data_IF_634462123229
#
_entry.id   IF_634462123229
#
_cell.length_a   1.000
_cell.length_b   1.000
_cell.length_c   1.000
_cell.angle_alpha   90.00
_cell.angle_beta   90.00
_cell.angle_gamma   90.00
#
_symmetry.space_group_name_H-M   'P 1'
#
loop_
_entity.id
_entity.type
_entity.pdbx_description
1 polymer ?
#
# COMPACT_ATOMS: atom_id res chain seq x y z
N UNK A 1 -13.73 -10.04 -11.49
CA UNK A 1 -14.28 -9.44 -13.12
C UNK A 1 -14.48 -10.70 -13.30
N UNK A 2 -15.11 -10.70 -13.90
CA UNK A 2 -15.74 -12.41 -14.72
C UNK A 2 -15.62 -11.86 -16.49
N UNK A 3 -14.61 -12.93 -16.96
CA UNK A 3 -14.29 -12.40 -17.75
C UNK A 3 -14.85 -13.06 -18.96
N UNK A 4 -15.83 -12.21 -19.68
CA UNK A 4 -16.43 -12.51 -20.65
C UNK A 4 -15.99 -13.01 -21.84
N UNK A 5 -16.75 -14.58 -22.72
CA UNK A 5 -16.19 -14.75 -24.26
C UNK A 5 -15.78 -13.87 -24.87
N UNK A 6 -16.95 -12.71 -25.21
CA UNK A 6 -16.88 -11.64 -25.93
C UNK A 6 -16.02 -11.05 -25.59
N UNK A 7 -15.80 -11.08 -24.41
CA UNK A 7 -14.67 -9.84 -24.29
C UNK A 7 -12.87 -10.17 -24.53
N UNK A 8 -12.74 -11.05 -24.58
CA UNK A 8 -11.16 -12.25 -25.07
C UNK A 8 -11.36 -12.25 -26.81
N UNK A 9 -12.87 -12.34 -26.98
CA UNK A 9 -12.34 -11.89 -28.32
C UNK A 9 -11.97 -10.75 -29.34
N UNK A 10 -13.16 -9.32 -28.38
CA UNK A 10 -12.70 -8.36 -28.90
C UNK A 10 -11.17 -7.87 -28.71
N UNK A 11 -10.55 -8.73 -27.27
CA UNK A 11 -8.87 -8.21 -27.05
C UNK A 11 -8.16 -8.78 -28.30
N UNK A 12 -8.65 -10.15 -28.77
CA UNK A 12 -7.97 -10.85 -29.82
C UNK A 12 -7.65 -9.93 -30.78
N UNK A 13 -9.10 -9.31 -31.35
CA UNK A 13 -9.30 -8.64 -32.52
C UNK A 13 -8.72 -7.59 -32.47
N UNK A 14 -8.29 -6.66 -31.45
CA UNK A 14 -7.30 -5.56 -31.02
C UNK A 14 -6.16 -5.77 -31.14
N UNK A 15 -5.57 -7.29 -30.90
CA UNK A 15 -4.03 -7.28 -30.79
C UNK A 15 -3.79 -7.58 -32.34
N UNK A 16 -4.44 -8.36 -32.54
CA UNK A 16 -3.88 -8.37 -34.27
C UNK A 16 -3.87 -7.26 -35.13
N UNK A 17 -4.31 -6.37 -34.69
CA UNK A 17 -4.35 -5.24 -35.66
C UNK A 17 -3.01 -3.64 -34.77
N UNK A 18 -3.16 -4.26 -33.43
CA UNK A 18 -1.87 -2.93 -32.86
C UNK A 18 -0.68 -3.21 -33.70
N UNK A 19 -0.44 -3.38 -35.00
CA UNK A 19 0.72 -3.62 -35.59
C UNK A 19 0.45 -2.27 -36.91
N UNK A 20 -0.79 -2.15 -36.76
CA UNK A 20 -1.18 -1.52 -38.20
C UNK A 20 -0.86 0.04 -37.91
N UNK A 21 -0.62 0.51 -36.44
CA UNK A 21 -0.42 1.90 -36.14
C UNK A 21 1.50 1.94 -36.30
N UNK A 22 1.56 2.75 -36.50
CA UNK A 22 3.34 3.16 -36.22
C UNK A 22 3.08 4.16 -35.34
N UNK A 23 3.96 3.02 -34.00
CA UNK A 23 4.09 3.47 -32.67
C UNK A 23 5.53 4.29 -32.43
N UNK A 24 5.37 5.21 -31.42
CA UNK A 24 6.42 6.26 -31.29
C UNK A 24 7.40 5.52 -30.10
N UNK A 25 6.71 5.44 -29.40
CA UNK A 25 7.37 4.63 -28.37
C UNK A 25 6.96 3.13 -27.77
N UNK A 26 8.28 2.88 -28.74
CA UNK A 26 8.76 1.12 -28.42
C UNK A 26 9.98 0.49 -27.48
N UNK A 27 10.28 1.90 -26.92
CA UNK A 27 11.57 1.62 -26.20
C UNK A 27 11.37 1.25 -25.00
N UNK A 28 10.12 1.34 -23.96
CA UNK A 28 9.70 1.15 -22.70
C UNK A 28 8.33 0.60 -22.97
N UNK A 29 8.40 -0.63 -22.41
CA UNK A 29 6.74 -1.19 -22.16
C UNK A 29 5.89 -0.74 -21.40
N UNK A 30 6.26 0.24 -20.29
CA UNK A 30 4.93 0.98 -19.77
C UNK A 30 4.25 2.62 -20.75
N UNK A 31 5.44 3.28 -21.18
CA UNK A 31 5.43 4.20 -22.01
C UNK A 31 4.75 3.61 -23.49
N UNK A 32 4.57 2.18 -23.62
CA UNK A 32 3.99 1.91 -25.24
C UNK A 32 2.58 1.76 -24.70
N UNK A 33 2.35 1.22 -23.96
CA UNK A 33 0.85 0.75 -23.21
C UNK A 33 0.17 1.85 -23.30
N UNK A 34 0.94 3.11 -22.35
CA UNK A 34 0.76 4.40 -22.37
C UNK A 34 0.12 5.09 -23.31
N UNK A 35 0.82 5.20 -24.78
CA UNK A 35 0.78 5.76 -26.03
C UNK A 35 -0.81 4.74 -26.44
N UNK A 36 -0.85 3.75 -26.47
CA UNK A 36 -1.55 2.70 -26.91
C UNK A 36 -2.80 3.58 -26.06
N UNK A 37 -2.88 3.38 -25.10
CA UNK A 37 -4.48 3.89 -24.53
C UNK A 37 -4.95 5.05 -24.75
N UNK A 38 -4.02 5.96 -25.08
CA UNK A 38 -4.09 7.47 -25.38
C UNK A 38 -4.48 7.44 -26.68
N UNK A 39 -4.27 7.00 -27.55
CA UNK A 39 -4.84 6.59 -28.75
C UNK A 39 -5.75 6.97 -29.10
N UNK A 40 -6.13 8.27 -30.45
CA UNK A 40 -7.64 8.15 -30.76
C UNK A 40 -7.49 8.21 -32.43
N UNK A 41 -8.92 7.50 -32.87
CA UNK A 41 -9.74 7.03 -34.09
C UNK A 41 -9.39 8.84 -34.49
N UNK A 42 -10.04 8.52 -35.79
CA UNK A 42 -10.62 9.80 -36.61
C UNK A 42 -11.86 9.87 -35.89
N UNK A 43 -12.60 9.26 -35.21
CA UNK A 43 -13.84 9.15 -34.14
C UNK A 43 -13.55 10.12 -33.18
N UNK A 44 -12.69 9.82 -32.42
CA UNK A 44 -12.46 10.49 -31.30
C UNK A 44 -11.78 9.34 -30.10
N UNK A 45 -12.20 8.01 -30.68
CA UNK A 45 -12.38 6.79 -29.74
C UNK A 45 -10.92 6.31 -29.75
N UNK A 46 -10.90 5.25 -28.61
CA UNK A 46 -9.68 4.84 -28.99
C UNK A 46 -10.27 3.07 -29.39
N UNK A 47 -9.68 2.52 -30.34
CA UNK A 47 -10.66 1.51 -30.54
C UNK A 47 -9.38 0.25 -30.42
N UNK A 48 -8.56 0.47 -29.15
CA UNK A 48 -8.08 -0.54 -28.40
C UNK A 48 -7.96 0.00 -27.25
N UNK A 49 -9.15 0.24 -26.06
CA UNK A 49 -9.27 0.59 -24.86
C UNK A 49 -9.05 -0.81 -24.10
N UNK A 50 -9.94 -1.68 -24.70
CA UNK A 50 -9.78 -3.06 -23.75
C UNK A 50 -8.49 -3.45 -23.57
N UNK A 51 -7.57 -3.71 -24.30
CA UNK A 51 -6.96 -4.26 -25.20
C UNK A 51 -5.78 -3.44 -23.70
N UNK A 52 -5.84 -2.12 -24.52
CA UNK A 52 -4.42 -1.07 -23.30
C UNK A 52 -4.97 -1.14 -21.79
N UNK A 53 -6.06 -1.48 -21.72
CA UNK A 53 -6.73 -1.73 -20.15
C UNK A 53 -6.70 -2.82 -19.56
N UNK A 54 -6.15 -4.05 -20.44
CA UNK A 54 -5.99 -5.44 -20.14
C UNK A 54 -4.03 -5.10 -19.72
N UNK A 55 -3.55 -4.51 -20.81
CA UNK A 55 -2.07 -4.78 -20.95
C UNK A 55 -1.74 -4.28 -19.41
N UNK A 56 -2.07 -2.48 -19.48
CA UNK A 56 -2.02 -1.62 -18.09
C UNK A 56 -2.34 -2.46 -16.87
N UNK A 57 -3.49 -3.25 -16.32
CA UNK A 57 -3.54 -3.95 -15.22
C UNK A 57 -2.61 -4.61 -14.80
N UNK A 58 -2.05 -5.52 -16.76
CA UNK A 58 -0.76 -6.48 -15.93
C UNK A 58 0.06 -5.75 -15.78
N UNK A 59 0.48 -4.89 -15.82
CA UNK A 59 1.53 -4.33 -15.79
C UNK A 59 1.89 -3.54 -14.22
N UNK A 60 0.16 -3.65 -13.51
CA UNK A 60 0.43 -2.97 -12.29
C UNK A 60 0.65 -3.78 -11.19
N UNK A 61 -0.18 -5.23 -11.47
CA UNK A 61 0.02 -6.40 -10.47
C UNK A 61 0.89 -6.57 -10.45
N UNK A 62 1.89 -6.12 -9.31
CA UNK A 62 3.11 -7.24 -8.19
C UNK A 62 3.38 -8.17 -9.04
N UNK A 63 4.61 -8.35 -9.98
CA UNK A 63 4.93 -9.28 -10.61
C UNK A 63 5.18 -10.92 -9.98
N UNK A 64 5.48 -10.49 -8.31
CA UNK A 64 6.21 -11.88 -7.64
C UNK A 64 5.55 -11.66 -6.11
N UNK A 65 4.74 -12.37 -5.65
CA UNK A 65 4.75 -12.75 -4.31
C UNK A 65 5.69 -12.59 -3.63
N UNK A 66 7.39 -13.25 -4.05
CA UNK A 66 8.26 -13.00 -3.70
C UNK A 66 8.91 -11.49 -3.15
N UNK A 67 8.44 -10.58 -3.75
CA UNK A 67 8.79 -9.54 -3.64
C UNK A 67 8.02 -8.30 -1.88
N UNK A 68 6.73 -9.36 -1.82
CA UNK A 68 6.51 -8.74 -0.51
C UNK A 68 7.05 -9.73 0.93
N UNK A 69 7.04 -10.62 0.09
CA UNK A 69 7.77 -11.81 1.00
C UNK A 69 9.22 -11.57 1.60
N UNK A 70 9.78 -10.79 0.78
CA UNK A 70 11.30 -10.54 0.66
C UNK A 70 11.37 -9.47 1.62
N UNK A 71 9.92 -8.49 1.18
CA UNK A 71 10.00 -6.70 2.40
C UNK A 71 9.35 -7.61 3.58
N UNK A 72 8.63 -8.62 3.94
CA UNK A 72 8.08 -8.74 5.43
C UNK A 72 9.11 -9.35 6.20
N UNK A 73 9.98 -10.46 5.25
CA UNK A 73 11.59 -11.19 6.09
C UNK A 73 12.31 -10.27 6.20
N UNK A 74 12.35 -9.37 5.52
CA UNK A 74 13.49 -8.24 5.95
C UNK A 74 13.11 -7.51 7.08
N UNK A 75 12.17 -7.02 7.51
CA UNK A 75 11.49 -6.56 8.31
C UNK A 75 11.49 -7.38 9.96
N UNK A 76 10.83 -8.89 9.27
CA UNK A 76 10.87 -9.76 10.41
C UNK A 76 12.49 -10.10 10.85
N UNK A 77 13.52 -10.28 10.20
CA UNK A 77 14.82 -10.53 10.35
C UNK A 77 15.03 -9.51 11.25
N UNK A 78 15.13 -8.25 11.11
CA UNK A 78 15.85 -7.49 11.89
C UNK A 78 14.98 -6.55 13.23
N UNK A 79 13.73 -7.08 12.90
CA UNK A 79 12.55 -6.22 13.76
C UNK A 79 11.76 -7.45 14.59
N UNK A 80 11.82 -8.07 15.04
CA UNK A 80 10.60 -8.80 15.83
C UNK A 80 9.42 -7.92 16.33
N UNK A 81 9.32 -7.30 14.76
CA UNK A 81 7.69 -6.45 15.67
C UNK A 81 6.52 -7.72 15.09
N UNK A 82 5.27 -7.03 16.17
CA UNK A 82 4.35 -7.56 15.50
C UNK A 82 3.75 -7.41 14.58
N UNK A 83 3.10 -8.32 13.28
CA UNK A 83 2.46 -8.10 11.89
C UNK A 83 1.31 -6.95 11.92
N UNK A 84 1.02 -6.51 12.87
CA UNK A 84 0.15 -5.18 12.75
C UNK A 84 1.17 -3.60 12.75
N UNK A 85 2.33 -3.90 13.54
CA UNK A 85 3.53 -3.09 13.27
C UNK A 85 4.11 -3.17 12.52
N UNK A 86 4.52 -3.92 12.00
CA UNK A 86 5.29 -4.67 10.62
C UNK A 86 4.40 -3.84 9.35
N UNK A 87 3.29 -4.11 9.48
CA UNK A 87 1.97 -3.41 8.40
C UNK A 87 2.04 -2.30 7.90
N UNK A 88 2.34 -1.23 9.23
CA UNK A 88 1.84 0.07 9.31
C UNK A 88 3.07 0.98 8.76
N UNK A 89 4.29 0.26 9.30
CA UNK A 89 5.65 0.41 8.91
C UNK A 89 5.68 0.86 7.45
N UNK A 90 5.32 -0.65 6.75
CA UNK A 90 5.70 -0.58 5.31
C UNK A 90 4.70 0.30 4.61
N UNK A 91 3.60 0.71 5.30
CA UNK A 91 2.40 1.53 4.35
C UNK A 91 2.88 2.60 4.62
N UNK A 92 3.67 3.53 5.49
CA UNK A 92 3.86 4.83 6.14
C UNK A 92 5.68 4.88 4.95
N UNK A 93 6.35 3.47 4.82
CA UNK A 93 7.46 3.24 3.92
C UNK A 93 7.14 3.25 2.60
N UNK A 94 5.94 3.24 2.33
CA UNK A 94 5.49 2.85 0.69
C UNK A 94 5.14 4.23 0.17
N UNK A 95 4.14 4.72 1.14
CA UNK A 95 3.93 6.39 1.28
C UNK A 95 4.76 7.41 0.90
N UNK A 96 5.72 7.65 1.70
CA UNK A 96 7.25 8.40 1.84
C UNK A 96 7.83 8.17 0.65
N UNK A 97 7.99 6.66 -0.10
CA UNK A 97 8.65 6.62 -1.43
C UNK A 97 8.23 7.34 -2.92
N UNK A 98 6.79 7.14 -2.66
CA UNK A 98 6.07 8.01 -3.59
C UNK A 98 5.93 9.34 -3.58
N UNK A 99 6.64 10.20 -2.41
CA UNK A 99 7.03 11.41 -2.52
C UNK A 99 8.40 11.85 -3.43
N UNK A 100 8.32 12.82 -4.22
CA UNK A 100 9.51 13.10 -5.00
C UNK A 100 10.12 14.30 -4.04
N UNK A 101 9.68 14.08 -2.68
CA UNK A 101 10.89 14.93 -1.40
C UNK A 101 12.14 13.96 -0.88
N UNK A 102 13.16 14.45 -0.63
CA UNK A 102 14.35 13.72 -0.07
C UNK A 102 13.55 14.23 1.27
N UNK A 103 14.07 13.54 2.84
CA UNK A 103 14.00 14.03 3.72
C UNK A 103 14.99 15.11 4.07
N UNK A 104 15.49 15.49 3.60
CA UNK A 104 16.64 16.74 3.47
C UNK A 104 15.74 18.22 2.48
N UNK A 105 14.70 18.02 1.91
CA UNK A 105 14.01 19.31 1.35
C UNK A 105 12.92 19.57 2.05
N UNK A 106 12.40 18.79 3.25
CA UNK A 106 10.98 19.21 3.82
C UNK A 106 11.35 19.81 4.91
N UNK A 107 10.88 21.29 4.53
CA UNK A 107 10.77 22.41 5.57
C UNK A 107 9.61 21.75 6.64
N UNK A 108 9.94 21.59 7.72
CA UNK A 108 9.19 21.32 8.92
C UNK A 108 8.42 22.74 9.17
N UNK A 109 6.68 22.33 9.12
CA UNK A 109 5.88 24.23 9.41
C UNK A 109 6.34 24.80 10.44
N UNK A 110 6.62 25.73 10.38
CA UNK A 110 6.76 26.46 11.84
C UNK A 110 5.59 26.32 12.93
N UNK A 111 4.74 26.05 12.83
CA UNK A 111 3.50 26.19 13.54
C UNK A 111 3.75 24.82 14.28
N UNK A 112 4.31 23.84 13.48
CA UNK A 112 4.50 22.20 14.62
C UNK A 112 5.91 22.46 15.38
N UNK A 113 6.91 23.47 14.62
CA UNK A 113 8.15 23.50 15.55
C UNK A 113 8.22 24.23 16.88
N UNK A 114 6.66 25.50 16.29
CA UNK A 114 6.61 26.24 18.03
C UNK A 114 6.18 25.10 19.03
N UNK A 115 5.14 24.15 18.60
CA UNK A 115 4.48 23.38 19.53
C UNK A 115 5.11 22.05 19.90
N UNK A 116 6.83 21.82 19.62
CA UNK A 116 7.40 20.99 19.96
C UNK A 116 8.07 21.05 21.22
N UNK A 117 7.80 20.98 22.31
CA UNK A 117 8.46 21.28 23.29
C UNK A 117 7.46 21.80 24.71
N UNK A 118 6.25 22.11 24.15
CA UNK A 118 5.48 22.26 25.04
C UNK A 118 4.50 20.82 25.32
N UNK A 119 3.72 20.91 26.31
CA UNK A 119 2.68 19.32 26.80
C UNK A 119 1.61 19.59 25.68
N UNK A 120 1.14 20.30 25.78
CA UNK A 120 -0.02 20.52 25.12
C UNK A 120 -0.24 19.78 24.12
N UNK A 121 0.37 19.53 23.12
CA UNK A 121 0.73 18.36 22.20
C UNK A 121 -0.11 17.14 22.79
N UNK A 122 0.47 17.25 23.64
CA UNK A 122 0.43 15.62 24.24
C UNK A 122 -0.96 15.23 25.27
N UNK A 123 -1.77 16.69 25.55
CA UNK A 123 -3.35 16.81 26.30
C UNK A 123 -4.31 16.06 26.07
N UNK A 124 -4.69 14.51 26.20
CA UNK A 124 -5.75 13.98 25.54
C UNK A 124 -7.07 14.89 26.37
N UNK A 125 -8.39 14.77 25.29
CA UNK A 125 -9.04 15.49 25.84
C UNK A 125 -9.96 14.90 27.37
N UNK A 126 -9.44 13.99 27.62
CA UNK A 126 -9.70 13.49 29.00
C UNK A 126 -9.37 13.86 29.92
N UNK A 127 -8.15 14.86 29.95
CA UNK A 127 -7.32 15.44 30.90
C UNK A 127 -8.11 16.89 31.29
N UNK A 128 -9.10 17.68 30.64
CA UNK A 128 -9.50 19.05 30.82
C UNK A 128 -10.90 18.91 32.03
N UNK A 129 -10.53 17.84 32.86
CA UNK A 129 -11.84 18.15 33.66
C UNK A 129 -10.81 18.07 35.29
N UNK A 130 -11.33 19.37 35.52
CA UNK A 130 -10.77 19.90 36.97
C UNK A 130 -10.99 18.94 38.32
N UNK A 131 -10.30 19.50 39.29
CA UNK A 131 -9.83 19.21 40.62
C UNK A 131 -11.00 18.79 41.17
N UNK A 132 -11.53 17.83 41.67
CA UNK A 132 -12.12 16.82 42.62
C UNK A 132 -11.25 16.50 43.86
N UNK A 133 -11.10 16.99 45.12
CA UNK A 133 -10.78 16.33 45.98
C UNK A 133 -11.56 15.60 46.54
N UNK A 134 -11.26 14.04 46.95
CA UNK A 134 -11.51 13.48 48.16
C UNK A 134 -10.59 12.31 48.55
N UNK A 135 -9.94 11.81 49.44
CA UNK A 135 -9.81 11.34 50.53
C UNK A 135 -9.74 9.45 50.57
N UNK A 136 -8.56 8.93 51.19
CA UNK A 136 -8.38 7.89 50.54
C UNK A 136 -8.52 6.73 51.40
N UNK A 137 -8.49 5.47 50.91
CA UNK A 137 -8.62 4.19 51.58
C UNK A 137 -8.29 2.64 50.60
N UNK A 138 -8.16 1.68 51.36
CA UNK A 138 -6.93 1.29 50.59
C UNK A 138 -7.12 0.14 49.81
N UNK A 139 -6.20 -0.86 48.94
CA UNK A 139 -5.64 -1.12 47.41
C UNK A 139 -6.12 -2.77 47.87
N UNK A 140 -7.02 -3.22 47.06
CA UNK A 140 -7.25 -4.64 47.02
C UNK A 140 -6.89 -5.08 45.28
N UNK A 141 -6.23 -6.30 45.23
CA UNK A 141 -5.53 -7.36 44.70
C UNK A 141 -6.76 -7.87 43.75
N UNK A 142 -6.68 -7.77 42.54
CA UNK A 142 -7.58 -8.76 41.80
C UNK A 142 -6.80 -9.98 40.93
N UNK A 143 -6.50 -10.78 40.75
CA UNK A 143 -5.61 -11.27 39.48
C UNK A 143 -6.39 -12.40 39.04
N UNK A 144 -6.66 -12.04 37.50
CA UNK A 144 -6.99 -13.36 36.89
C UNK A 144 -6.03 -13.46 36.01
N UNK A 145 -6.54 -14.99 35.42
CA UNK A 145 -5.83 -15.86 34.76
C UNK A 145 -6.50 -16.59 33.86
N UNK A 146 -6.20 -16.59 32.90
CA UNK A 146 -6.45 -17.03 31.47
C UNK A 146 -6.35 -16.93 29.96
N UNK A 147 -5.15 -17.75 29.75
CA UNK A 147 -5.21 -18.52 28.46
C UNK A 147 -4.52 -18.84 27.94
N UNK A 148 -3.24 -19.99 27.94
CA UNK A 148 -2.43 -21.04 26.97
C UNK A 148 -3.06 -21.93 26.19
N UNK A 149 -3.61 -21.56 24.96
CA UNK A 149 -2.98 -21.84 23.73
C UNK A 149 -3.28 -23.43 23.28
N UNK A 150 -4.22 -23.32 22.27
CA UNK A 150 -4.17 -24.46 21.47
C UNK A 150 -3.47 -23.49 20.00
N UNK A 151 -1.60 -24.38 19.48
CA UNK A 151 -2.24 -24.63 18.34
C UNK A 151 -1.12 -25.33 17.60
N UNK A 152 -1.17 -26.79 17.23
CA UNK A 152 -0.52 -27.64 16.17
C UNK A 152 0.16 -26.83 15.34
N UNK A 153 1.33 -27.48 15.78
CA UNK A 153 2.50 -28.27 14.51
C UNK A 153 2.20 -29.01 13.75
N UNK A 154 2.16 -28.90 12.51
CA UNK A 154 2.36 -30.16 11.73
C UNK A 154 2.73 -29.54 9.92
N UNK A 155 3.71 -29.33 9.57
CA UNK A 155 4.41 -29.78 8.27
C UNK A 155 4.01 -29.42 7.18
N UNK A 156 4.55 -28.44 6.19
CA UNK A 156 5.62 -28.60 5.17
C UNK A 156 6.81 -27.82 4.52
N UNK A 157 8.03 -27.89 4.59
CA UNK A 157 9.30 -28.79 4.18
C UNK A 157 8.90 -29.28 2.88
N UNK A 158 10.16 -28.41 2.26
CA UNK A 158 10.36 -28.47 0.56
C UNK A 158 10.16 -27.71 -0.27
N UNK A 159 10.82 -27.10 -0.95
CA UNK A 159 11.52 -26.23 -2.27
C UNK A 159 10.29 -25.58 -3.15
#
# INVERSE_FOLDING_TARGET
MAVTPETIEKIQNQWSKITLPDWKQISSTQSFWCEVHSYKDACGENPFAELAGFAMSMLVLPYSNAKVEMTSSQLNIYNKLKPETTYTILVVRAGLKQYPKSCFDYEIPAAVVSGTGTSATYVQPSDLSGPSTSTGGPVEMVSDDASADEDLDVFFVDL
#
